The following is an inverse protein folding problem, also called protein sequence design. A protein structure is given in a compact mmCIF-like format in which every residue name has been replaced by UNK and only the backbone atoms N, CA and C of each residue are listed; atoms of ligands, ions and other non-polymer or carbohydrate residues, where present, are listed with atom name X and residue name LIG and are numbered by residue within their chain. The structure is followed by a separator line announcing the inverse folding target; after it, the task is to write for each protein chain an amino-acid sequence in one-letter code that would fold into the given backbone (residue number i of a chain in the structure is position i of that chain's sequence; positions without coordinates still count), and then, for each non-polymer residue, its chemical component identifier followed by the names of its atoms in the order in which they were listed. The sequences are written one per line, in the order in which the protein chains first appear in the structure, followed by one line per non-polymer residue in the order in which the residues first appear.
data_IF_752702636756
#
_entry.id   IF_752702636756
#
_cell.length_a   1.000
_cell.length_b   1.000
_cell.length_c   1.000
_cell.angle_alpha   90.00
_cell.angle_beta   90.00
_cell.angle_gamma   90.00
#
_symmetry.space_group_name_H-M   'P 1'
#
loop_
_entity.id
_entity.type
_entity.pdbx_description
1 polymer ?
#
# COMPACT_ATOMS: atom_id res chain seq x y z
N UNK A 1 -19.76 4.09 -8.62
CA UNK A 1 -20.33 2.29 -9.35
C UNK A 1 -19.97 1.64 -8.30
N UNK A 2 -21.16 0.07 -8.15
CA UNK A 2 -20.83 -0.63 -7.23
C UNK A 2 -20.02 -1.34 -7.08
N UNK A 3 -19.73 -2.48 -6.34
CA UNK A 3 -18.49 -3.15 -6.10
C UNK A 3 -18.42 -4.47 -6.88
N UNK A 4 -19.85 -4.81 -7.32
CA UNK A 4 -19.94 -5.85 -8.50
C UNK A 4 -20.89 -6.10 -9.83
N UNK A 5 -20.57 -4.53 -10.49
CA UNK A 5 -21.20 -4.06 -11.62
C UNK A 5 -20.02 -4.50 -12.45
N UNK A 6 -18.83 -5.31 -12.30
CA UNK A 6 -17.83 -5.43 -13.33
C UNK A 6 -17.38 -6.23 -13.16
N UNK A 7 -17.12 -7.51 -13.72
CA UNK A 7 -16.64 -8.82 -14.09
C UNK A 7 -15.47 -8.59 -12.98
N UNK A 8 -14.39 -9.77 -12.74
CA UNK A 8 -13.04 -9.62 -12.18
C UNK A 8 -12.34 -9.30 -13.42
N UNK A 9 -10.98 -8.12 -13.03
CA UNK A 9 -9.65 -8.38 -13.91
C UNK A 9 -9.19 -9.58 -13.63
N UNK A 10 -8.70 -10.06 -14.79
CA UNK A 10 -8.22 -11.69 -15.00
C UNK A 10 -7.12 -11.62 -15.29
N UNK A 11 -5.54 -12.18 -14.82
CA UNK A 11 -6.05 -12.63 -13.88
C UNK A 11 -5.59 -12.19 -12.33
N UNK A 12 -5.79 -10.56 -12.53
CA UNK A 12 -5.51 -10.36 -11.04
C UNK A 12 -6.23 -10.48 -9.93
N UNK A 13 -7.53 -10.14 -10.01
CA UNK A 13 -8.61 -10.64 -9.07
C UNK A 13 -9.04 -12.16 -8.95
N UNK A 14 -9.61 -12.60 -9.76
CA UNK A 14 -10.00 -14.04 -10.14
C UNK A 14 -8.79 -14.77 -9.24
N UNK A 15 -7.68 -14.88 -10.09
CA UNK A 15 -7.19 -15.66 -9.11
C UNK A 15 -7.24 -15.61 -7.49
N UNK A 16 -7.11 -14.90 -7.08
CA UNK A 16 -7.10 -14.33 -5.82
C UNK A 16 -8.84 -14.81 -5.13
N UNK A 17 -9.46 -14.74 -5.42
CA UNK A 17 -10.62 -14.85 -5.36
C UNK A 17 -10.78 -17.22 -5.62
N UNK A 18 -10.26 -16.94 -6.53
CA UNK A 18 -10.39 -18.69 -6.59
C UNK A 18 -9.57 -19.69 -5.30
N UNK A 19 -9.14 -18.72 -5.18
CA UNK A 19 -7.78 -19.34 -4.01
C UNK A 19 -8.43 -19.14 -2.74
N UNK A 20 -9.23 -18.28 -2.54
CA UNK A 20 -10.17 -18.06 -1.16
C UNK A 20 -11.34 -19.59 -1.47
N UNK A 21 -11.89 -19.16 -2.15
CA UNK A 21 -12.95 -20.38 -2.75
C UNK A 21 -12.11 -21.76 -2.54
N UNK A 22 -11.41 -22.11 -2.79
CA UNK A 22 -10.65 -23.46 -2.80
C UNK A 22 -10.10 -23.97 -1.34
N UNK A 23 -9.60 -22.54 -0.86
CA UNK A 23 -9.38 -22.65 0.95
C UNK A 23 -10.43 -22.73 1.44
N UNK A 24 -11.60 -22.06 1.55
CA UNK A 24 -13.07 -22.53 2.42
C UNK A 24 -13.75 -24.00 1.98
N UNK A 25 -13.36 -24.56 0.70
CA UNK A 25 -13.90 -26.10 0.22
C UNK A 25 -12.61 -27.13 0.81
N UNK A 26 -11.77 -26.51 1.16
CA UNK A 26 -10.21 -27.30 1.82
C UNK A 26 -11.01 -27.85 2.65
N UNK A 27 -10.18 -29.26 3.19
CA UNK A 27 -10.84 -29.82 5.06
C UNK A 27 -8.79 -30.02 5.26
N UNK A 28 -8.28 -29.18 4.48
CA UNK A 28 -6.59 -29.40 4.99
C UNK A 28 -6.32 -28.10 6.31
N UNK A 29 -5.44 -27.93 6.66
CA UNK A 29 -4.75 -26.90 7.73
C UNK A 29 -4.42 -25.86 6.38
N UNK A 30 -5.30 -24.80 6.63
CA UNK A 30 -5.02 -23.66 5.88
C UNK A 30 -4.00 -23.57 4.49
N UNK A 31 -3.82 -24.68 3.56
CA UNK A 31 -3.02 -24.88 2.58
C UNK A 31 -4.02 -24.00 1.31
N UNK A 32 -3.01 -23.52 0.51
CA UNK A 32 -3.42 -22.28 -0.29
C UNK A 32 -3.66 -22.88 -1.74
N UNK A 33 -4.24 -23.33 -2.33
CA UNK A 33 -4.04 -23.96 -3.21
C UNK A 33 -4.63 -22.89 -5.15
N UNK A 34 -4.48 -23.08 -6.38
CA UNK A 34 -5.06 -22.58 -7.05
C UNK A 34 -5.03 -23.77 -8.26
N UNK A 35 -5.88 -24.04 -8.38
CA UNK A 35 -6.19 -25.12 -9.56
C UNK A 35 -5.79 -26.17 -8.72
N UNK A 36 -6.13 -26.53 -7.91
CA UNK A 36 -5.92 -27.61 -6.77
C UNK A 36 -4.00 -27.87 -6.59
N UNK A 37 -3.53 -26.40 -7.41
CA UNK A 37 -1.53 -26.36 -7.25
C UNK A 37 -1.55 -25.93 -5.76
N UNK A 38 -0.34 -26.03 -4.98
CA UNK A 38 -0.08 -25.54 -3.98
C UNK A 38 0.57 -24.37 -4.37
N UNK A 39 -0.13 -23.17 -3.59
CA UNK A 39 0.01 -21.61 -3.89
C UNK A 39 0.71 -21.31 -2.79
N UNK A 40 2.56 -20.85 -2.50
CA UNK A 40 2.80 -20.23 -1.52
C UNK A 40 3.50 -18.92 -1.60
N UNK A 41 2.74 -18.24 -2.63
CA UNK A 41 3.69 -16.75 -3.05
C UNK A 41 3.17 -15.90 -2.02
N UNK A 42 2.03 -16.04 -1.56
CA UNK A 42 1.76 -15.03 -0.90
C UNK A 42 1.11 -15.69 0.73
N UNK A 43 1.31 -15.16 1.99
CA UNK A 43 0.64 -15.33 2.99
C UNK A 43 -0.72 -15.23 3.22
N UNK A 44 -1.24 -16.39 3.89
CA UNK A 44 -2.79 -16.39 4.26
C UNK A 44 -3.64 -15.62 4.43
N UNK A 45 -4.15 -14.41 4.66
CA UNK A 45 -4.52 -13.80 5.68
C UNK A 45 -5.41 -13.42 4.63
N UNK A 46 -5.11 -12.58 4.06
CA UNK A 46 -6.26 -12.20 2.41
C UNK A 46 -7.53 -13.09 2.03
N UNK A 47 -6.45 -14.28 1.79
CA UNK A 47 -7.49 -16.22 1.37
C UNK A 47 -8.57 -16.01 2.82
N UNK A 48 -8.06 -16.04 3.96
CA UNK A 48 -8.89 -16.12 5.06
C UNK A 48 -9.91 -15.34 5.29
N UNK A 49 -9.34 -14.11 4.84
CA UNK A 49 -10.65 -13.38 5.08
C UNK A 49 -11.57 -13.35 4.26
N UNK A 50 -11.33 -13.38 2.78
CA UNK A 50 -12.60 -13.72 1.72
C UNK A 50 -12.98 -15.03 1.90
N UNK A 51 -12.44 -15.89 2.43
CA UNK A 51 -13.26 -17.23 2.86
C UNK A 51 -13.99 -17.39 3.66
N UNK A 52 -13.69 -16.34 4.84
CA UNK A 52 -14.34 -15.98 5.98
C UNK A 52 -15.80 -15.05 5.32
N UNK A 53 -15.70 -14.24 4.19
CA UNK A 53 -16.61 -13.53 3.59
C UNK A 53 -17.65 -13.95 2.69
N UNK A 54 -17.10 -15.24 1.78
CA UNK A 54 -17.52 -15.80 1.10
C UNK A 54 -18.65 -16.74 1.65
N UNK A 55 -18.00 -17.64 3.28
CA UNK A 55 -18.69 -18.17 3.94
C UNK A 55 -20.49 -17.58 4.76
N UNK A 56 -19.78 -16.69 5.16
CA UNK A 56 -21.12 -15.41 5.68
C UNK A 56 -22.19 -14.78 4.38
N UNK A 57 -21.63 -14.27 3.17
CA UNK A 57 -22.30 -13.47 2.15
C UNK A 57 -22.53 -14.69 0.50
N UNK A 58 -22.02 -15.58 0.28
CA UNK A 58 -21.64 -16.07 -0.96
C UNK A 58 -20.33 -15.62 -2.15
N UNK A 59 -19.66 -16.45 -2.31
CA UNK A 59 -18.74 -15.76 -3.54
C UNK A 59 -19.43 -15.00 -4.53
N UNK A 60 -19.02 -14.17 -4.76
CA UNK A 60 -19.74 -12.99 -5.43
C UNK A 60 -18.19 -11.90 -6.20
N UNK A 61 -18.17 -11.24 -6.99
CA UNK A 61 -17.47 -9.87 -6.96
C UNK A 61 -17.59 -8.86 -5.74
N UNK A 62 -18.98 -8.57 -5.46
CA UNK A 62 -19.24 -7.69 -4.12
C UNK A 62 -18.66 -8.18 -3.22
N UNK A 63 -18.74 -9.49 -2.92
CA UNK A 63 -18.28 -9.88 -1.48
C UNK A 63 -16.85 -10.37 -1.75
N UNK A 64 -15.86 -10.18 -2.85
CA UNK A 64 -14.46 -10.22 -3.37
C UNK A 64 -14.21 -9.16 -2.75
N UNK A 65 -14.72 -8.26 -3.29
CA UNK A 65 -14.12 -6.69 -3.47
C UNK A 65 -14.52 -5.96 -2.04
N UNK A 66 -15.62 -6.06 -1.62
CA UNK A 66 -16.00 -5.87 0.06
C UNK A 66 -14.64 -5.97 0.99
N UNK A 67 -14.23 -7.18 1.35
CA UNK A 67 -12.84 -7.50 1.70
C UNK A 67 -11.77 -6.11 1.73
N UNK A 68 -10.81 -5.95 0.74
CA UNK A 68 -10.24 -4.44 0.61
C UNK A 68 -10.88 -3.51 0.49
N UNK A 69 -12.11 -3.51 0.29
CA UNK A 69 -12.91 -2.22 0.28
C UNK A 69 -12.92 -1.69 2.16
N UNK A 70 -13.25 -2.61 3.05
CA UNK A 70 -12.92 -2.98 4.54
C UNK A 70 -11.52 -2.37 4.86
N UNK A 71 -10.82 -3.15 4.36
CA UNK A 71 -9.36 -2.53 4.72
C UNK A 71 -9.12 -1.50 4.53
N UNK A 72 -9.08 -0.87 3.39
CA UNK A 72 -9.33 0.41 2.97
C UNK A 72 -9.89 1.41 4.10
N UNK A 73 -11.13 1.05 4.31
CA UNK A 73 -11.83 1.90 5.57
C UNK A 73 -11.38 1.61 7.07
N UNK A 74 -10.43 0.70 6.93
CA UNK A 74 -9.71 0.51 8.34
C UNK A 74 -8.47 1.29 8.35
N UNK A 75 -7.94 1.04 7.20
CA UNK A 75 -6.85 1.70 6.94
C UNK A 75 -6.42 3.47 7.27
N UNK A 76 -8.04 4.52 6.11
CA UNK A 76 -8.22 5.11 6.88
C UNK A 76 -8.61 5.89 7.94
N UNK A 77 -9.31 5.04 9.17
CA UNK A 77 -9.77 5.05 10.49
C UNK A 77 -8.25 5.24 10.93
N UNK A 78 -7.31 4.42 10.90
CA UNK A 78 -6.02 4.29 11.63
C UNK A 78 -5.18 5.78 11.21
N UNK A 79 -5.52 6.12 9.76
CA UNK A 79 -4.92 7.40 9.48
C UNK A 79 -5.60 8.74 10.22
N UNK A 80 -6.52 8.60 9.88
CA UNK A 80 -7.14 10.10 10.70
C UNK A 80 -7.12 9.79 11.95
N UNK A 81 -7.35 8.81 12.85
CA UNK A 81 -7.21 8.48 14.27
C UNK A 81 -5.35 9.00 14.53
N UNK A 82 -4.61 8.51 13.96
CA UNK A 82 -3.16 8.91 14.06
C UNK A 82 -3.22 10.84 13.90
N UNK A 83 -3.65 11.22 12.88
CA UNK A 83 -3.60 12.49 12.04
C UNK A 83 -4.41 13.31 13.37
N UNK A 84 -5.43 12.73 13.60
CA UNK A 84 -6.79 13.36 15.16
C UNK A 84 -5.35 13.49 16.36
N UNK A 85 -4.58 12.90 16.93
CA UNK A 85 -3.78 12.71 18.07
C UNK A 85 -2.62 13.48 17.61
N UNK A 86 -2.44 13.76 16.76
CA UNK A 86 -1.23 14.30 16.35
C UNK A 86 -1.32 15.77 15.85
N UNK A 87 -2.64 16.22 15.39
CA UNK A 87 -2.88 17.88 14.48
C UNK A 87 -4.53 17.79 15.35
N UNK A 88 -4.87 17.38 16.35
CA UNK A 88 -6.15 17.69 16.72
C UNK A 88 -7.28 17.28 15.38
N UNK A 89 -8.62 17.02 15.78
CA UNK A 89 -9.54 16.69 15.43
C UNK A 89 -9.88 16.83 13.51
N UNK A 90 -9.63 18.68 13.39
CA UNK A 90 -9.15 18.73 12.10
C UNK A 90 -8.00 17.70 10.80
N UNK A 91 -6.75 18.14 11.70
CA UNK A 91 -5.96 17.01 11.17
C UNK A 91 -6.23 15.86 11.25
N UNK A 92 -6.78 15.08 11.77
CA UNK A 92 -7.56 13.73 11.65
C UNK A 92 -8.17 13.61 10.16
N UNK A 93 -8.86 14.34 10.49
CA UNK A 93 -10.15 14.35 8.85
C UNK A 93 -9.29 14.85 7.97
N UNK A 94 -8.61 15.92 7.65
CA UNK A 94 -7.62 15.82 6.53
C UNK A 94 -6.75 14.66 5.93
N UNK A 95 -6.47 14.11 7.43
CA UNK A 95 -5.45 13.07 6.72
C UNK A 95 -6.26 11.91 6.76
N UNK A 96 -7.38 11.61 7.09
CA UNK A 96 -8.08 10.53 6.19
C UNK A 96 -9.11 10.70 4.89
N UNK A 97 -9.23 11.89 4.45
CA UNK A 97 -9.69 12.14 3.37
C UNK A 97 -8.71 12.42 2.23
N UNK A 98 -7.32 12.77 2.75
CA UNK A 98 -6.31 12.55 2.26
C UNK A 98 -5.24 10.95 1.15
N UNK A 99 -5.81 10.26 2.33
CA UNK A 99 -5.60 8.42 1.80
C UNK A 99 -7.20 8.40 1.14
N UNK A 100 -8.08 8.86 1.41
CA UNK A 100 -9.56 7.99 0.54
C UNK A 100 -9.29 8.66 -0.43
N UNK A 101 -8.83 9.85 -0.76
CA UNK A 101 -8.66 10.54 -2.15
C UNK A 101 -7.76 10.27 -3.06
N UNK A 102 -6.47 9.78 -2.44
CA UNK A 102 -5.37 9.07 -3.22
C UNK A 102 -5.78 8.17 -4.30
N UNK A 103 -5.86 8.66 -5.56
CA UNK A 103 -6.60 7.86 -6.39
C UNK A 103 -5.83 6.50 -6.71
N UNK A 104 -4.60 6.11 -6.55
CA UNK A 104 -3.73 4.90 -6.20
C UNK A 104 -4.83 3.99 -5.13
N UNK A 105 -4.72 4.36 -3.77
CA UNK A 105 -5.44 3.80 -3.08
C UNK A 105 -7.14 3.48 -3.43
N UNK A 106 -7.67 4.58 -3.56
CA UNK A 106 -8.81 4.84 -4.35
C UNK A 106 -9.03 3.49 -4.97
N UNK A 107 -8.51 3.22 -6.28
CA UNK A 107 -8.27 2.15 -6.76
C UNK A 107 -8.20 0.70 -6.28
N UNK A 108 -6.96 0.53 -5.67
CA UNK A 108 -6.60 -0.55 -4.50
C UNK A 108 -8.06 -1.08 -3.81
N UNK A 109 -8.47 -0.31 -2.96
CA UNK A 109 -9.24 -0.10 -2.33
C UNK A 109 -11.01 -1.57 -3.10
N UNK A 110 -10.44 -1.36 -4.50
CA UNK A 110 -12.12 -1.66 -5.19
C UNK A 110 -11.25 -3.05 -5.72
N UNK A 111 -10.14 -3.33 -5.29
CA UNK A 111 -9.07 -4.47 -6.50
C UNK A 111 -9.26 -5.58 -5.01
N UNK A 112 -9.18 -6.72 -5.63
CA UNK A 112 -8.93 -8.24 -4.63
C UNK A 112 -7.74 -8.71 -4.32
N UNK A 113 -6.97 -7.49 -3.86
CA UNK A 113 -5.54 -8.18 -3.62
C UNK A 113 -5.14 -7.98 -2.07
N UNK A 114 -3.83 -7.65 -1.58
CA UNK A 114 -3.33 -8.00 -0.38
C UNK A 114 -3.34 -6.46 -0.14
N UNK A 115 -3.12 -5.36 -1.09
CA UNK A 115 -2.44 -4.01 -0.33
C UNK A 115 -3.02 -3.02 0.46
N UNK A 116 -4.50 -3.24 0.93
CA UNK A 116 -5.25 -2.03 1.39
C UNK A 116 -5.42 -2.81 2.69
N UNK A 117 -5.18 -4.40 2.89
CA UNK A 117 -4.90 -4.93 4.22
C UNK A 117 -3.73 -4.58 4.71
N UNK A 118 -2.54 -4.74 3.88
CA UNK A 118 -0.78 -4.29 4.18
C UNK A 118 -1.11 -2.81 4.88
N UNK A 119 -1.43 -2.06 3.96
CA UNK A 119 -1.56 -0.87 4.32
C UNK A 119 -2.39 -0.37 5.42
N UNK A 120 -3.40 -1.31 6.18
CA UNK A 120 -4.33 -0.82 7.41
C UNK A 120 -3.71 -1.34 8.36
N UNK A 121 -2.84 -2.36 7.73
CA UNK A 121 -1.88 -3.06 9.26
C UNK A 121 -0.59 -2.35 9.98
N UNK A 122 -0.25 -1.57 8.76
CA UNK A 122 1.03 -0.70 8.84
C UNK A 122 0.54 0.41 9.27
N UNK A 123 -0.53 0.96 8.87
CA UNK A 123 -1.16 2.35 9.71
C UNK A 123 -1.53 2.58 11.19
N UNK A 124 -2.29 1.19 11.43
CA UNK A 124 -2.21 0.73 12.56
C UNK A 124 -1.29 0.22 13.54
N UNK A 125 -0.12 0.77 12.95
CA UNK A 125 0.94 -0.14 13.70
C UNK A 125 1.38 0.80 14.08
N UNK A 126 1.78 1.67 12.78
CA UNK A 126 2.37 3.34 13.42
C UNK A 126 1.48 4.06 14.10
N UNK A 127 0.13 4.47 14.01
CA UNK A 127 -0.76 4.63 14.94
C UNK A 127 -0.54 4.36 16.37
N UNK A 128 -0.69 2.79 16.53
CA UNK A 128 -1.00 2.49 18.18
C UNK A 128 0.87 2.60 18.62
N UNK A 129 1.83 2.28 17.87
CA UNK A 129 3.30 2.71 18.47
C UNK A 129 3.35 3.82 18.65
N UNK A 130 3.33 4.74 17.97
CA UNK A 130 4.06 6.32 18.02
C UNK A 130 2.57 7.06 18.83
N UNK A 131 1.54 6.58 19.20
CA UNK A 131 0.80 7.05 20.18
C UNK A 131 1.31 6.29 21.96
N UNK A 132 1.10 5.17 21.74
CA UNK A 132 1.61 4.44 22.85
C UNK A 132 2.54 4.82 23.43
N UNK A 133 3.84 5.63 22.20
CA UNK A 133 5.05 5.79 23.11
C UNK A 133 5.00 7.47 23.63
N UNK A 134 4.13 8.12 23.23
CA UNK A 134 3.69 9.77 23.33
C UNK A 134 2.93 9.54 24.76
N UNK A 135 2.04 8.41 24.73
CA UNK A 135 0.74 8.31 26.08
C UNK A 135 1.70 7.32 27.23
N UNK A 136 3.25 7.17 27.14
CA UNK A 136 3.86 6.09 27.67
C UNK A 136 3.18 4.87 27.93
N UNK A 137 2.05 4.23 26.74
CA UNK A 137 1.40 3.03 27.25
C UNK A 137 1.98 1.72 26.74
N UNK A 138 2.53 1.16 26.96
CA UNK A 138 3.26 -0.06 26.47
C UNK A 138 2.59 -1.27 25.89
N UNK A 139 1.17 -1.46 26.53
CA UNK A 139 0.57 -2.12 25.78
C UNK A 139 -0.18 -1.68 24.41
N UNK A 140 -0.22 -0.70 23.98
CA UNK A 140 -0.53 -0.19 22.81
C UNK A 140 0.79 -0.15 22.38
N UNK A 141 2.22 0.30 22.16
CA UNK A 141 3.14 -0.17 21.60
C UNK A 141 3.75 -2.05 21.42
N UNK A 142 2.96 -2.46 22.59
CA UNK A 142 2.81 -3.95 22.08
C UNK A 142 1.84 -4.70 20.78
N UNK A 143 0.40 -4.07 20.89
CA UNK A 143 -0.41 -3.89 19.75
C UNK A 143 -0.08 -3.35 18.66
N UNK A 144 0.86 -2.60 18.47
CA UNK A 144 1.33 -2.07 17.20
C UNK A 144 2.16 -2.91 16.65
N UNK A 145 3.39 -3.35 17.21
CA UNK A 145 4.09 -4.14 16.92
C UNK A 145 3.86 -5.47 16.48
N UNK A 146 2.53 -6.19 17.18
CA UNK A 146 1.59 -6.86 16.58
C UNK A 146 1.09 -6.68 15.32
N UNK A 147 0.53 -5.34 14.97
CA UNK A 147 0.00 -5.29 14.16
C UNK A 147 0.89 -5.19 13.04
N UNK A 148 2.29 -5.26 12.98
CA UNK A 148 3.49 -5.00 11.68
C UNK A 148 3.51 -6.46 11.62
N UNK A 149 3.37 -7.34 12.49
CA UNK A 149 3.23 -8.70 12.30
C UNK A 149 1.88 -9.11 11.41
N UNK A 150 0.71 -8.82 11.55
CA UNK A 150 -0.11 -8.64 11.10
C UNK A 150 -0.19 -8.46 9.15
N UNK A 151 0.85 -7.50 9.79
CA UNK A 151 1.18 -6.78 7.89
C UNK A 151 2.25 -7.35 7.32
N UNK A 152 2.96 -8.66 8.08
CA UNK A 152 4.05 -9.74 7.45
C UNK A 152 3.22 -10.26 6.91
N UNK A 153 1.97 -10.70 8.38
CA UNK A 153 0.70 -12.07 7.66
C UNK A 153 0.18 -11.84 6.26
N UNK A 154 -0.17 -10.68 5.97
CA UNK A 154 -0.62 -10.12 5.08
C UNK A 154 -0.28 -10.04 3.53
N UNK A 155 0.96 -9.78 3.72
CA UNK A 155 1.95 -9.45 2.38
C UNK A 155 3.34 -10.18 2.01
N UNK A 156 4.08 -9.37 3.31
CA UNK A 156 5.96 -9.78 3.44
C UNK A 156 6.56 -9.32 4.70
N UNK A 157 7.31 -10.35 5.14
CA UNK A 157 8.13 -9.51 6.18
C UNK A 157 8.69 -8.55 6.70
N UNK A 158 8.94 -7.72 5.47
CA UNK A 158 9.09 -6.39 5.54
C UNK A 158 8.26 -5.68 6.33
N UNK A 159 6.72 -6.06 6.19
CA UNK A 159 6.28 -5.29 7.40
C UNK A 159 6.94 -5.45 8.78
N UNK A 160 6.96 -6.45 9.01
CA UNK A 160 7.77 -6.54 10.52
C UNK A 160 8.92 -6.17 10.68
N UNK A 161 9.82 -5.90 9.63
CA UNK A 161 11.00 -5.13 9.79
C UNK A 161 11.25 -3.86 9.61
N UNK A 162 10.43 -3.58 8.77
CA UNK A 162 10.35 -2.02 7.79
C UNK A 162 10.29 -0.92 9.05
N UNK A 163 9.00 -0.92 9.32
CA UNK A 163 8.38 -0.15 10.21
C UNK A 163 9.35 0.34 11.62
N UNK A 164 9.09 -0.87 12.40
CA UNK A 164 10.38 -0.86 13.62
C UNK A 164 11.88 0.00 13.28
N UNK A 165 12.20 -0.19 12.21
CA UNK A 165 13.53 0.14 11.67
C UNK A 165 13.61 1.42 11.39
N UNK A 166 12.19 2.04 10.86
CA UNK A 166 12.19 3.50 10.29
C UNK A 166 11.54 4.28 12.20
N UNK A 167 10.76 3.89 12.92
CA UNK A 167 10.36 4.49 14.02
C UNK A 167 11.70 4.39 14.82
N UNK A 168 12.18 3.15 15.16
CA UNK A 168 13.43 3.29 15.53
C UNK A 168 14.97 4.64 15.16
N UNK A 169 14.82 4.65 13.70
CA UNK A 169 15.85 5.19 13.95
C UNK A 169 15.49 6.65 13.69
N UNK A 170 14.03 6.92 13.91
CA UNK A 170 13.93 8.42 14.30
C UNK A 170 14.28 8.34 15.45
N UNK A 171 13.55 7.41 16.54
CA UNK A 171 13.97 7.64 17.79
C UNK A 171 15.72 7.94 18.48
N UNK A 172 16.37 7.28 17.64
CA UNK A 172 18.35 7.05 17.22
C UNK A 172 18.78 8.59 17.06
N UNK A 173 17.90 9.32 15.73
CA UNK A 173 18.02 10.37 15.68
C UNK A 173 18.16 11.20 16.45
N UNK A 174 16.83 11.32 16.83
CA UNK A 174 16.22 12.10 18.31
C UNK A 174 17.36 12.39 19.92
N UNK A 175 17.46 11.21 19.38
CA UNK A 175 18.70 10.71 21.38
C UNK A 175 18.05 10.45 22.48
N UNK A 176 16.35 9.68 21.47
CA UNK A 176 15.22 8.81 22.25
C UNK A 176 15.29 7.07 22.44
N UNK A 177 16.37 6.53 21.72
CA UNK A 177 16.25 5.30 21.46
C UNK A 177 16.40 4.19 22.76
N UNK A 178 16.78 4.81 23.87
CA UNK A 178 17.18 4.14 25.22
C UNK A 178 15.77 4.59 26.28
N UNK A 179 15.57 3.92 26.68
CA UNK A 179 15.74 2.61 26.84
C UNK A 179 15.01 1.68 25.65
N UNK A 180 15.63 0.44 25.07
CA UNK A 180 14.52 -0.12 23.94
C UNK A 180 13.21 -0.60 24.77
N UNK A 181 13.73 -0.94 25.74
CA UNK A 181 11.73 -1.80 26.28
C UNK A 181 10.78 -0.73 26.04
N UNK A 182 10.76 0.75 26.02
CA UNK A 182 9.88 1.33 25.35
C UNK A 182 9.09 1.33 24.34
N UNK A 183 9.53 1.15 23.32
CA UNK A 183 9.54 1.17 21.95
C UNK A 183 9.81 -0.79 21.30
N UNK A 184 10.53 -1.32 21.76
CA UNK A 184 10.45 -2.85 21.41
C UNK A 184 9.91 -3.47 22.81
N UNK A 185 8.70 -3.53 23.32
CA UNK A 185 8.39 -4.33 24.44
C UNK A 185 8.67 -5.67 24.38
N UNK A 186 8.79 -6.97 24.96
CA UNK A 186 8.86 -8.27 24.52
C UNK A 186 7.56 -8.85 24.04
N UNK A 187 6.52 -8.83 24.61
CA UNK A 187 5.04 -9.53 24.58
C UNK A 187 4.80 -8.98 22.89
N UNK A 188 4.98 -7.52 22.69
CA UNK A 188 5.22 -6.99 21.20
C UNK A 188 6.00 -7.58 19.89
N UNK A 189 7.40 -7.79 20.52
CA UNK A 189 8.45 -7.83 19.43
C UNK A 189 7.64 -10.51 19.08
N UNK A 190 7.10 -10.64 20.52
CA UNK A 190 6.96 -12.12 19.96
C UNK A 190 5.96 -12.34 19.30
N UNK A 191 4.55 -10.89 19.52
CA UNK A 191 3.37 -10.96 19.10
C UNK A 191 3.65 -10.87 17.50
N UNK A 192 4.73 -9.85 17.13
CA UNK A 192 5.09 -9.30 15.75
C UNK A 192 5.77 -10.42 14.78
N UNK A 193 7.10 -11.12 15.98
CA UNK A 193 7.42 -12.63 15.29
C UNK A 193 6.48 -13.82 15.04
N UNK A 194 5.80 -14.33 15.82
CA UNK A 194 4.71 -14.64 15.93
C UNK A 194 4.16 -14.74 14.44
N UNK A 195 2.71 -13.99 14.48
CA UNK A 195 2.42 -13.35 13.67
C UNK A 195 2.90 -13.07 12.74
N UNK A 196 3.87 -12.77 12.14
CA UNK A 196 4.99 -12.54 10.82
C UNK A 196 5.32 -13.59 10.19
N UNK A 197 5.93 -13.87 11.28
CA UNK A 197 6.50 -15.46 11.00
C UNK A 197 6.26 -16.83 11.17
N UNK A 198 5.26 -17.22 11.43
CA UNK A 198 4.31 -18.15 12.60
C UNK A 198 4.37 -19.24 10.63
N UNK A 199 3.89 -18.45 10.10
CA UNK A 199 3.28 -18.83 8.70
C UNK A 199 4.40 -19.24 7.80
N UNK A 200 5.82 -18.52 7.83
CA UNK A 200 6.89 -19.13 7.33
C UNK A 200 7.01 -20.60 7.49
N UNK A 201 7.00 -20.78 8.93
CA UNK A 201 7.17 -21.89 9.17
C UNK A 201 6.32 -23.12 8.83
N UNK A 202 5.48 -22.85 9.16
CA UNK A 202 4.73 -23.88 8.15
C UNK A 202 4.37 -24.23 6.82
N UNK A 203 4.36 -22.96 5.85
CA UNK A 203 4.64 -23.02 4.45
C UNK A 203 6.01 -23.68 4.16
N UNK A 204 7.24 -23.45 5.16
CA UNK A 204 8.08 -24.69 4.77
C UNK A 204 8.35 -26.24 5.17
N UNK A 205 7.43 -26.96 5.95
CA UNK A 205 7.12 -27.74 6.61
C UNK A 205 6.15 -28.50 5.56
N UNK A 206 5.32 -27.63 4.99
CA UNK A 206 4.19 -28.30 3.90
C UNK A 206 4.97 -28.41 2.81
N UNK A 207 5.61 -27.09 2.09
CA UNK A 207 6.74 -27.09 0.50
C UNK A 207 8.01 -26.91 1.17
N UNK A 208 8.90 -27.64 1.42
CA UNK A 208 9.77 -28.08 1.72
C UNK A 208 10.64 -27.12 0.44
N UNK A 209 11.75 -25.92 0.84
CA UNK A 209 12.56 -25.13 0.04
C UNK A 209 11.53 -23.91 -0.49
N UNK A 210 10.50 -23.79 0.50
CA UNK A 210 9.69 -22.31 0.40
C UNK A 210 10.51 -21.36 0.58
N UNK A 211 11.07 -21.25 2.13
CA UNK A 211 11.99 -20.62 2.72
C UNK A 211 12.98 -20.45 1.36
N UNK A 212 13.80 -21.15 0.87
CA UNK A 212 15.29 -20.78 0.07
C UNK A 212 14.62 -19.95 -1.28
N UNK A 213 13.68 -20.83 -2.08
CA UNK A 213 12.76 -19.88 -2.76
C UNK A 213 12.47 -18.58 -2.43
N UNK A 214 11.97 -18.20 -1.53
CA UNK A 214 11.18 -16.82 -0.95
C UNK A 214 12.52 -15.79 -0.53
N UNK A 215 13.44 -16.33 0.68
CA UNK A 215 15.05 -15.30 0.62
C UNK A 215 15.86 -15.09 0.05
N UNK A 216 16.02 -16.22 -0.73
CA UNK A 216 17.22 -16.84 -1.29
C UNK A 216 16.80 -16.19 -3.10
N UNK A 217 16.15 -16.95 -3.93
CA UNK A 217 15.79 -16.70 -5.12
C UNK A 217 14.84 -15.18 -5.04
N UNK A 218 13.82 -14.96 -4.48
CA UNK A 218 13.12 -13.91 -4.85
C UNK A 218 14.11 -12.81 -4.03
N UNK A 219 14.55 -12.35 -2.98
CA UNK A 219 14.99 -11.43 -2.68
C UNK A 219 16.43 -11.51 -2.94
N UNK A 220 17.40 -12.19 -2.71
CA UNK A 220 18.69 -12.25 -3.13
C UNK A 220 19.02 -12.02 -4.31
N UNK A 221 18.79 -13.22 -4.83
CA UNK A 221 19.12 -13.61 -6.33
C UNK A 221 18.23 -12.36 -7.65
N UNK A 222 17.24 -11.59 -7.30
CA UNK A 222 16.42 -10.89 -7.73
C UNK A 222 17.40 -9.78 -7.63
N UNK A 223 17.74 -9.33 -6.41
CA UNK A 223 18.88 -8.28 -6.50
C UNK A 223 19.91 -8.08 -7.25
N UNK A 224 20.57 -9.40 -7.30
CA UNK A 224 22.28 -9.86 -8.01
C UNK A 224 20.97 -10.13 -9.97
N UNK A 225 20.24 -10.15 -10.36
CA UNK A 225 19.48 -10.34 -11.63
C UNK A 225 19.85 -11.60 -11.74
N UNK A 226 19.61 -13.17 -10.70
CA UNK A 226 20.45 -13.85 -10.71
C UNK A 226 19.42 -15.11 -10.47
N UNK A 227 18.06 -14.69 -10.68
CA UNK A 227 17.05 -15.34 -10.02
C UNK A 227 17.02 -16.72 -10.93
N UNK A 228 16.78 -18.03 -10.37
CA UNK A 228 16.77 -19.48 -10.72
C UNK A 228 15.30 -19.39 -11.63
N UNK A 229 14.19 -18.66 -10.84
CA UNK A 229 12.98 -18.61 -11.41
C UNK A 229 12.76 -17.14 -11.43
N UNK A 230 13.21 -16.79 -12.25
CA UNK A 230 12.07 -15.17 -12.61
C UNK A 230 10.54 -15.03 -12.75
N UNK A 231 10.28 -14.43 -11.80
CA UNK A 231 8.78 -13.52 -12.37
C UNK A 231 8.82 -13.35 -13.55
N UNK A 232 7.71 -13.68 -14.15
CA UNK A 232 6.95 -13.05 -15.47
C UNK A 232 6.40 -11.86 -15.25
N UNK A 233 6.32 -11.12 -14.49
CA UNK A 233 6.14 -9.42 -14.48
C UNK A 233 6.91 -9.05 -15.10
N UNK A 234 6.63 -7.99 -16.03
CA UNK A 234 7.53 -7.04 -16.98
C UNK A 234 7.52 -5.51 -15.50
N UNK A 235 8.62 -5.49 -14.85
CA UNK A 235 9.52 -4.31 -14.14
C UNK A 235 9.20 -2.93 -14.57
N UNK A 236 8.71 -2.21 -13.82
CA UNK A 236 8.89 -0.74 -14.16
C UNK A 236 9.85 0.06 -14.50
N UNK A 237 10.56 1.03 -15.05
CA UNK A 237 11.66 1.37 -15.04
C UNK A 237 11.76 2.54 -13.47
N UNK A 238 12.42 3.18 -13.16
CA UNK A 238 12.66 3.71 -11.76
C UNK A 238 11.72 4.92 -12.49
N UNK A 239 11.84 5.96 -12.94
CA UNK A 239 11.26 7.05 -13.12
C UNK A 239 9.75 7.04 -13.01
N UNK A 240 9.79 5.41 -14.46
CA UNK A 240 8.07 5.12 -14.02
C UNK A 240 7.30 4.72 -13.08
N UNK A 241 8.05 3.89 -12.43
CA UNK A 241 7.28 3.56 -10.65
C UNK A 241 7.20 4.66 -10.01
N UNK A 242 8.40 5.88 -9.74
CA UNK A 242 8.20 6.84 -9.06
C UNK A 242 6.79 7.85 -10.01
N UNK A 243 7.00 8.19 -10.66
CA UNK A 243 5.55 8.62 -11.60
C UNK A 243 4.37 8.24 -11.50
N UNK A 244 3.82 6.87 -11.60
CA UNK A 244 2.77 6.02 -11.04
C UNK A 244 2.61 6.05 -9.66
N UNK A 245 3.88 5.80 -8.83
CA UNK A 245 3.32 5.88 -7.16
C UNK A 245 3.27 7.24 -6.23
N UNK A 246 3.57 8.37 -7.48
CA UNK A 246 3.45 10.08 -7.21
C UNK A 246 1.62 10.66 -7.43
N UNK A 247 2.04 9.94 -8.80
CA UNK A 247 0.29 9.86 -8.81
C UNK A 247 -0.46 9.67 -8.58
N UNK A 248 -0.34 8.19 -8.15
CA UNK A 248 -1.28 7.53 -7.23
C UNK A 248 -1.25 8.02 -5.84
N UNK A 249 -0.62 9.06 -5.63
CA UNK A 249 -0.50 9.90 -4.26
C UNK A 249 -1.44 11.56 -4.33
N UNK A 250 -1.31 11.36 -5.44
CA UNK A 250 -2.04 12.85 -5.93
C UNK A 250 -3.27 12.97 -5.54
N UNK A 251 -3.56 14.56 -5.19
CA UNK A 251 -2.92 15.86 -5.12
C UNK A 251 -1.92 16.05 -3.68
N UNK A 252 -2.05 15.13 -2.99
CA UNK A 252 -1.04 15.27 -1.87
C UNK A 252 0.01 15.08 -1.60
N UNK A 253 0.91 14.79 -2.61
CA UNK A 253 2.13 14.98 -2.73
C UNK A 253 3.00 16.71 -2.69
N UNK A 254 2.22 17.38 -2.70
CA UNK A 254 2.74 18.47 -2.44
C UNK A 254 2.85 19.03 -1.59
N UNK A 255 1.47 18.82 -0.38
CA UNK A 255 1.36 19.03 0.89
C UNK A 255 2.68 18.46 1.70
N UNK A 256 2.58 17.31 1.35
CA UNK A 256 3.54 16.15 1.88
C UNK A 256 5.27 16.49 1.76
N UNK A 257 5.20 17.29 0.08
CA UNK A 257 6.55 17.53 0.10
C UNK A 257 7.26 18.71 0.79
N UNK A 258 5.98 19.78 1.28
CA UNK A 258 5.83 21.06 1.83
C UNK A 258 6.36 20.64 3.26
N UNK A 259 6.05 19.33 3.79
CA UNK A 259 6.33 18.74 5.15
C UNK A 259 7.80 18.30 5.42
N UNK A 260 7.83 17.24 4.11
CA UNK A 260 9.54 16.36 4.19
C UNK A 260 10.34 18.33 4.29
N UNK A 261 10.29 19.26 3.04
CA UNK A 261 11.34 19.94 3.27
C UNK A 261 11.48 20.91 4.62
N UNK A 262 10.73 21.04 4.94
CA UNK A 262 10.37 21.79 6.08
C UNK A 262 11.08 21.18 7.28
N UNK A 263 10.85 19.63 7.56
CA UNK A 263 11.80 18.34 8.46
C UNK A 263 13.17 18.58 8.05
N UNK A 264 13.55 18.99 6.72
CA UNK A 264 14.99 18.87 6.30
C UNK A 264 15.40 20.05 6.82
N UNK A 265 14.87 21.25 6.28
CA UNK A 265 15.59 22.50 6.38
C UNK A 265 15.63 22.89 8.01
N UNK A 266 14.67 22.71 8.82
CA UNK A 266 14.77 22.66 10.60
C UNK A 266 15.84 21.97 11.30
N UNK A 267 15.93 20.89 10.38
CA UNK A 267 16.77 19.46 10.97
C UNK A 267 16.27 18.41 12.38
N UNK A 268 14.53 18.85 11.94
CA UNK A 268 13.82 18.64 12.84
C UNK A 268 14.18 16.94 13.33
N UNK A 269 14.76 16.02 12.73
CA UNK A 269 15.50 14.72 13.40
C UNK A 269 16.21 14.57 14.95
N UNK A 270 16.55 16.00 14.69
CA UNK A 270 17.27 16.31 16.04
C UNK A 270 16.28 16.80 17.77
N UNK A 271 14.80 17.59 17.33
CA UNK A 271 13.82 17.62 18.16
C UNK A 271 13.07 16.50 18.53
N UNK A 272 13.03 15.91 19.82
CA UNK A 272 11.91 15.04 20.11
C UNK A 272 10.45 14.78 19.76
N UNK A 273 9.99 15.96 19.79
CA UNK A 273 8.65 16.56 19.33
C UNK A 273 8.28 16.04 17.81
N UNK A 274 9.46 16.25 17.55
CA UNK A 274 9.20 16.04 15.37
C UNK A 274 9.52 14.34 15.32
N UNK A 275 9.96 13.58 16.16
CA UNK A 275 10.07 12.03 16.26
C UNK A 275 8.79 11.25 14.98
N UNK A 276 7.65 11.43 15.68
CA UNK A 276 6.29 11.28 14.93
C UNK A 276 6.61 11.34 13.24
N UNK A 277 6.61 12.89 13.11
CA UNK A 277 6.68 12.90 11.44
C UNK A 277 8.00 12.25 11.24
N UNK A 278 9.19 12.59 12.07
CA UNK A 278 10.38 12.31 10.86
C UNK A 278 10.31 10.64 10.68
N UNK A 279 9.64 9.55 11.95
CA UNK A 279 9.22 8.55 11.61
C UNK A 279 8.30 8.12 10.04
N UNK A 280 7.30 8.99 10.02
CA UNK A 280 6.76 8.67 9.05
C UNK A 280 7.00 9.14 7.44
N UNK A 281 8.08 10.41 7.55
CA UNK A 281 8.98 10.60 6.76
C UNK A 281 9.70 9.68 6.25
N UNK A 282 10.89 9.32 7.29
CA UNK A 282 11.56 7.34 6.61
C UNK A 282 10.91 6.62 6.32
N UNK A 283 9.45 6.35 6.71
CA UNK A 283 8.57 5.56 6.53
C UNK A 283 8.49 5.72 4.60
N UNK A 284 7.46 6.83 4.10
CA UNK A 284 7.75 7.32 3.06
C UNK A 284 8.48 7.60 2.04
N UNK A 285 9.48 8.16 2.40
CA UNK A 285 10.39 7.97 1.69
C UNK A 285 11.47 6.56 1.76
N UNK A 286 11.36 5.90 2.39
CA UNK A 286 12.17 4.67 2.61
C UNK A 286 11.68 3.54 1.87
N UNK A 287 10.19 3.35 1.32
CA UNK A 287 9.44 2.93 0.73
C UNK A 287 9.43 3.15 -0.44
N UNK A 288 9.53 4.28 -1.08
CA UNK A 288 9.52 4.42 -2.38
C UNK A 288 11.13 4.95 -3.07
N UNK A 289 12.17 5.66 -2.23
CA UNK A 289 13.49 5.12 -2.80
C UNK A 289 13.77 3.32 -2.57
N UNK A 290 14.02 2.52 -1.67
CA UNK A 290 14.44 1.29 -1.67
C UNK A 290 13.56 0.57 -2.90
N UNK A 291 12.58 0.90 -2.50
CA UNK A 291 11.25 0.33 -4.26
C UNK A 291 11.98 0.64 -5.61
N UNK A 292 12.20 2.05 -5.73
CA UNK A 292 13.07 2.43 -6.32
C UNK A 292 14.31 2.52 -6.87
N UNK A 293 14.76 1.49 -5.84
CA UNK A 293 16.24 0.92 -6.73
C UNK A 293 16.16 -0.69 -6.39
N UNK A 294 14.99 -1.12 -5.96
CA UNK A 294 15.10 -2.68 -6.83
C UNK A 294 15.18 -2.69 -7.93
N UNK A 295 15.53 -4.08 -8.75
CA UNK A 295 15.19 -4.55 -9.95
C UNK A 295 14.06 -4.67 -10.17
N UNK A 296 13.15 -5.22 -9.90
CA UNK A 296 11.53 -5.75 -10.10
C UNK A 296 10.56 -4.91 -9.01
N UNK A 297 10.23 -3.96 -10.09
CA UNK A 297 8.91 -3.26 -9.50
C UNK A 297 7.80 -2.93 -10.00
N UNK A 298 6.49 -3.19 -9.32
CA UNK A 298 5.19 -2.87 -9.97
C UNK A 298 4.23 -1.49 -9.25
N UNK A 299 3.17 -1.47 -10.06
CA UNK A 299 2.99 0.02 -10.37
C UNK A 299 2.33 0.39 -8.91
N UNK A 300 2.01 -0.82 -7.60
CA UNK A 300 1.38 -0.73 -6.70
C UNK A 300 2.14 -1.00 -5.48
N UNK A 301 3.50 -1.37 -5.72
CA UNK A 301 5.02 -1.17 -4.91
C UNK A 301 4.54 -0.12 -4.20
N UNK A 302 4.46 1.44 -4.66
CA UNK A 302 3.95 2.43 -4.12
C UNK A 302 3.14 2.74 -2.80
N UNK A 303 2.01 1.98 -2.62
CA UNK A 303 0.79 1.97 -1.60
C UNK A 303 1.26 1.98 -0.48
N UNK A 304 2.45 1.24 -0.14
CA UNK A 304 2.58 0.70 1.27
C UNK A 304 3.21 2.29 1.89
N UNK A 305 3.16 3.14 1.58
CA UNK A 305 3.58 5.05 1.94
C UNK A 305 2.81 6.00 1.97
N UNK A 306 1.20 5.23 1.20
CA UNK A 306 0.13 6.55 1.06
C UNK A 306 -0.22 7.08 2.37
N UNK A 307 -0.68 6.10 3.67
CA UNK A 307 -1.05 6.31 4.74
C UNK A 307 0.38 7.71 5.46
N UNK A 308 1.26 7.43 5.70
CA UNK A 308 2.16 8.24 5.57
C UNK A 308 1.92 9.31 4.67
N UNK A 309 2.38 9.47 3.77
CA UNK A 309 2.53 10.53 2.54
C UNK A 309 0.59 11.10 2.83
N UNK A 310 -0.26 10.76 2.98
CA UNK A 310 -1.49 11.25 3.57
C UNK A 310 -1.07 11.91 4.78
N UNK A 311 -0.47 11.66 5.66
CA UNK A 311 -0.32 11.94 7.27
C UNK A 311 0.63 13.71 7.18
N UNK A 312 2.04 13.41 6.64
CA UNK A 312 2.57 14.63 6.22
C UNK A 312 1.88 15.74 5.32
N UNK A 313 0.92 15.38 4.45
CA UNK A 313 0.04 16.02 3.97
C UNK A 313 -0.72 16.88 4.46
N UNK A 314 -1.57 16.47 5.59
CA UNK A 314 -2.59 16.85 6.45
C UNK A 314 -1.50 17.52 7.56
N UNK A 315 -0.38 17.83 7.65
CA UNK A 315 0.57 18.90 8.53
C UNK A 315 0.95 19.68 7.68
N UNK A 316 1.02 19.66 6.57
CA UNK A 316 1.67 20.46 5.39
C UNK A 316 0.50 21.43 5.48
N UNK A 317 -0.91 21.17 4.86
CA UNK A 317 -1.77 21.98 5.33
C UNK A 317 -2.22 22.79 5.97
N UNK A 318 -2.22 21.86 7.42
CA UNK A 318 -2.17 22.74 8.62
C UNK A 318 -1.09 24.23 8.60
N UNK A 319 0.02 23.44 8.36
CA UNK A 319 1.15 24.42 9.34
C UNK A 319 1.78 25.30 7.41
N UNK A 320 1.31 25.29 6.74
CA UNK A 320 2.08 26.13 5.48
C UNK A 320 0.58 26.18 4.14
N UNK A 321 -0.91 26.03 4.80
CA UNK A 321 -1.64 26.18 4.13
C UNK A 321 -2.05 27.52 4.03
N UNK A 322 -2.33 28.00 2.47
CA UNK A 322 -2.09 29.36 2.41
C UNK A 322 -1.86 29.66 0.53
N UNK A 323 -2.26 30.68 0.02
CA UNK A 323 -2.81 31.22 -1.44
C UNK A 323 -1.79 30.17 -2.02
N UNK A 324 -0.29 30.02 -1.74
CA UNK A 324 0.56 29.44 -2.83
C UNK A 324 0.26 27.92 -3.06
N UNK A 325 -0.13 27.45 -1.36
CA UNK A 325 -0.83 25.98 -1.58
C UNK A 325 -1.65 25.71 -2.93
N UNK A 326 -2.54 26.66 -1.82
CA UNK A 326 -3.99 26.25 -2.55
C UNK A 326 -3.92 26.63 -4.19
N UNK A 327 -2.94 27.51 -4.62
CA UNK A 327 -2.69 27.65 -5.96
C UNK A 327 -2.19 26.56 -6.98
N UNK A 328 -1.02 26.27 -5.66
CA UNK A 328 -0.35 25.08 -6.48
C UNK A 328 -1.52 23.18 -7.03
N UNK A 329 -2.07 23.32 -5.29
CA UNK A 329 -3.51 22.36 -5.79
C UNK A 329 -4.22 22.84 -7.08
N UNK A 330 -4.52 24.18 -6.98
CA UNK A 330 -5.47 24.47 -8.05
C UNK A 330 -4.85 24.10 -9.44
N UNK A 331 -3.88 24.26 -9.74
CA UNK A 331 -2.94 23.81 -10.69
C UNK A 331 -2.66 22.76 -10.55
N UNK A 332 -2.30 21.59 -10.19
CA UNK A 332 -2.19 20.27 -10.35
C UNK A 332 -4.09 19.55 -10.73
N UNK A 333 -5.05 19.98 -9.98
CA UNK A 333 -6.38 19.51 -10.64
C UNK A 333 -6.32 20.49 -12.23
N UNK A 334 -6.47 21.49 -12.66
CA UNK A 334 -6.54 22.38 -13.75
C UNK A 334 -5.27 20.97 -14.70
N UNK A 335 -4.26 20.62 -14.77
CA UNK A 335 -3.40 19.90 -15.23
C UNK A 335 -3.73 18.68 -15.16
N UNK A 336 -4.51 18.03 -14.60
CA UNK A 336 -5.31 16.48 -14.59
C UNK A 336 -6.72 16.75 -14.91
N UNK A 337 -7.12 17.61 -14.93
CA UNK A 337 -8.54 18.15 -15.78
C UNK A 337 -8.01 17.84 -17.21
N UNK A 338 -7.59 18.35 -17.46
CA UNK A 338 -6.68 19.02 -18.88
C UNK A 338 -6.67 17.51 -19.90
N UNK A 339 -5.60 17.29 -18.74
CA UNK A 339 -5.11 15.85 -19.43
C UNK A 339 -6.15 14.56 -19.46
N UNK A 340 -7.25 14.47 -18.61
CA UNK A 340 -8.13 13.99 -18.59
C UNK A 340 -9.16 14.25 -19.88
N UNK A 341 -9.28 15.63 -19.95
CA UNK A 341 -10.05 16.14 -21.25
C UNK A 341 -9.13 15.49 -22.18
N UNK A 342 -8.36 16.00 -22.54
CA UNK A 342 -7.30 15.40 -23.75
C UNK A 342 -7.64 14.06 -24.33
N UNK A 343 -7.00 12.84 -22.87
CA UNK A 343 -7.32 12.11 -23.37
C UNK A 343 -8.70 11.65 -23.50
N UNK A 344 -10.04 11.81 -23.19
CA UNK A 344 -11.20 11.75 -23.43
C UNK A 344 -11.91 12.09 -25.18
N UNK A 345 -11.01 13.36 -25.21
CA UNK A 345 -11.41 13.65 -27.09
C UNK A 345 -10.60 13.24 -27.45
N UNK A 346 -9.36 11.99 -27.38
CA UNK A 346 -8.52 11.85 -28.22
C UNK A 346 -9.01 10.01 -29.21
N UNK A 347 -8.28 9.64 -29.92
CA UNK A 347 -8.65 8.21 -30.02
C UNK A 347 -8.09 7.30 -29.27
N UNK A 348 -8.08 7.54 -28.20
CA UNK A 348 -7.38 6.38 -27.09
C UNK A 348 -6.47 6.05 -27.39
N UNK A 349 -5.25 5.73 -28.43
CA UNK A 349 -4.35 5.27 -28.19
C UNK A 349 -3.08 5.57 -27.36
N UNK A 350 -2.65 6.44 -27.53
CA UNK A 350 -2.04 7.11 -26.19
C UNK A 350 -2.04 6.96 -24.95
N UNK A 351 -3.31 6.89 -24.65
CA UNK A 351 -3.55 6.84 -23.21
C UNK A 351 -3.68 5.19 -22.50
N UNK A 352 -4.14 4.32 -23.55
CA UNK A 352 -3.85 2.83 -23.83
C UNK A 352 -2.44 2.37 -23.41
N UNK A 353 -1.51 2.93 -24.47
CA UNK A 353 0.05 2.65 -24.86
C UNK A 353 0.50 2.96 -22.99
N UNK A 354 0.55 4.22 -22.75
CA UNK A 354 1.35 5.30 -22.23
C UNK A 354 0.76 5.06 -20.50
N UNK A 355 -0.51 4.85 -20.33
CA UNK A 355 -0.98 5.06 -19.03
C UNK A 355 -1.10 3.59 -18.64
N UNK A 356 -2.23 2.61 -19.47
CA UNK A 356 -2.77 0.95 -19.24
C UNK A 356 -1.43 0.18 -19.52
N UNK A 357 -1.17 0.78 -20.43
CA UNK A 357 0.79 -0.15 -20.82
C UNK A 357 1.84 0.25 -19.73
N UNK A 358 1.38 1.54 -19.07
CA UNK A 358 2.43 1.44 -17.78
C UNK A 358 2.27 0.95 -15.91
N UNK A 359 0.32 0.88 -16.05
CA UNK A 359 -0.14 0.58 -14.58
C UNK A 359 -0.70 -0.86 -14.95
N UNK A 360 -1.07 -1.35 -15.88
CA UNK A 360 -1.59 -2.48 -15.83
C UNK A 360 -0.78 -3.98 -16.48
N UNK A 361 -0.25 -4.98 -15.25
CA UNK A 361 0.79 -5.74 -15.33
C UNK A 361 0.57 -7.08 -16.17
N UNK A 362 -1.04 -7.02 -16.67
CA UNK A 362 -1.59 -8.35 -17.75
C UNK A 362 -1.20 -7.73 -19.21
N UNK A 363 -1.44 -6.08 -19.10
CA UNK A 363 -1.31 -5.66 -20.50
C UNK A 363 0.21 -5.81 -21.01
N UNK A 364 1.30 -5.13 -20.01
CA UNK A 364 3.07 -5.77 -20.37
C UNK A 364 3.56 -6.69 -20.35
N UNK A 365 3.13 -7.38 -19.79
CA UNK A 365 3.35 -9.36 -19.68
C UNK A 365 3.27 -9.64 -21.19
N UNK A 366 1.80 -9.39 -21.79
CA UNK A 366 1.35 -9.46 -23.30
C UNK A 366 2.28 -8.92 -24.25
N UNK A 367 2.31 -7.48 -23.55
CA UNK A 367 3.01 -6.85 -24.62
C UNK A 367 4.55 -7.12 -24.67
N UNK A 368 5.76 -7.35 -23.66
CA UNK A 368 6.50 -8.57 -23.86
C UNK A 368 6.60 -9.71 -24.21
N UNK A 369 5.88 -10.72 -24.66
CA UNK A 369 5.23 -11.67 -25.69
C UNK A 369 4.90 -11.92 -26.66
N UNK A 370 4.95 -10.44 -26.92
CA UNK A 370 4.60 -9.87 -28.48
C UNK A 370 2.94 -10.43 -28.55
N UNK A 371 2.08 -10.66 -27.71
CA UNK A 371 0.79 -11.20 -27.71
C UNK A 371 -0.01 -9.35 -27.50
N UNK A 372 -1.52 -9.89 -28.03
CA UNK A 372 -2.31 -8.58 -27.86
C UNK A 372 -2.63 -8.34 -26.66
N UNK A 373 -2.76 -7.28 -26.16
CA UNK A 373 -3.00 -6.84 -24.77
C UNK A 373 -4.66 -7.31 -24.31
N UNK A 374 -4.56 -7.80 -23.10
CA UNK A 374 -5.78 -8.11 -22.85
C UNK A 374 -6.88 -7.02 -22.28
N UNK A 375 -6.94 -5.73 -22.99
CA UNK A 375 -7.39 -4.96 -22.46
C UNK A 375 -9.01 -4.30 -23.29
N UNK A 376 -9.88 -4.08 -22.86
CA UNK A 376 -10.81 -3.61 -23.29
C UNK A 376 -10.87 -2.75 -24.43
N UNK A 377 -11.72 -2.35 -25.40
CA UNK A 377 -11.95 -0.90 -26.45
C UNK A 377 -11.74 0.23 -25.40
N UNK A 378 -10.61 1.78 -26.32
CA UNK A 378 -11.05 2.61 -25.69
C UNK A 378 -12.30 3.29 -24.89
N UNK A 379 -13.30 2.43 -25.90
CA UNK A 379 -14.57 3.13 -25.68
C UNK A 379 -15.31 2.75 -23.94
N UNK A 380 -14.77 1.60 -23.76
CA UNK A 380 -15.40 1.55 -22.44
C UNK A 380 -14.42 2.29 -20.82
N UNK A 381 -13.13 3.08 -21.29
CA UNK A 381 -12.89 3.78 -20.50
C UNK A 381 -12.84 4.98 -20.21
N UNK A 382 -13.19 5.83 -22.02
CA UNK A 382 -13.80 7.11 -22.69
C UNK A 382 -14.99 7.71 -21.47
N UNK A 383 -15.95 7.25 -21.08
CA UNK A 383 -16.52 8.13 -19.85
C UNK A 383 -15.93 8.05 -18.65
N UNK A 384 -15.18 7.30 -18.04
CA UNK A 384 -14.43 7.54 -17.09
C UNK A 384 -13.40 8.68 -16.86
N UNK A 385 -12.61 8.97 -17.94
CA UNK A 385 -11.92 9.84 -18.67
C UNK A 385 -12.88 11.29 -18.50
N UNK A 386 -13.64 11.75 -19.13
CA UNK A 386 -14.86 12.40 -19.18
C UNK A 386 -15.34 12.87 -17.81
N UNK A 387 -16.02 12.07 -17.07
CA UNK A 387 -16.16 11.95 -15.38
C UNK A 387 -14.82 12.75 -14.87
N UNK A 388 -13.82 12.01 -14.92
CA UNK A 388 -12.72 12.48 -14.24
C UNK A 388 -11.99 14.19 -14.70
N UNK A 389 -12.11 14.19 -16.11
CA UNK A 389 -12.24 15.15 -16.55
C UNK A 389 -12.89 17.35 -15.42
N UNK A 390 -14.32 16.55 -15.49
CA UNK A 390 -15.47 17.50 -14.45
C UNK A 390 -14.91 17.69 -13.06
N UNK A 391 -14.79 16.03 -12.37
CA UNK A 391 -14.35 16.19 -11.11
C UNK A 391 -13.23 17.06 -10.94
N UNK A 392 -12.25 17.08 -11.49
CA UNK A 392 -10.97 17.68 -11.53
C UNK A 392 -10.94 19.18 -11.52
N UNK A 393 -11.93 19.35 -12.46
CA UNK A 393 -11.86 20.36 -12.91
C UNK A 393 -12.94 21.64 -11.69
N UNK A 394 -13.61 20.83 -11.03
CA UNK A 394 -14.59 21.13 -10.12
C UNK A 394 -13.34 21.34 -8.93
N UNK A 395 -12.49 20.80 -8.27
CA UNK A 395 -11.89 21.46 -7.20
C UNK A 395 -12.18 20.24 -6.22
#
# INVERSE_FOLDING_TARGET
MGLGRVPFDDPGEGMHAEIARELLRSRGPGVLTLNGVSYVDKPPLLYVLLGGAFALAGPSETTARAVPALCALAAIAATAWLGAKLLGARGGFVAGTALLTSAGFFAFARYVRPETLFVAALAWGFALVLTGLAEERRWRVAAGLAAFGVAALAKDPLGVIGPPAAIGLALALAGRQRPLRRWLPWPGVVGALGLGFGWWVFAERQTPGFVWYTLIDNHVLNVLRARRFPDEDVPLSAAQFLMVALLGASPWVLSAGATLWSLVRRRAWRDPRETPWVALALWAVGVLVLTALSPFRLPHYGLPAYFAVALLAARGWESYGGRRLVAAHAGIFAALALACALFWASDGRHFLESVLGATDIATRKSAAAGQAAPLPSFAEFQPLLGASALVFAAG
#
